data_IF_818492396304
#
_entry.id   IF_818492396304
#
_cell.length_a   1.000
_cell.length_b   1.000
_cell.length_c   1.000
_cell.angle_alpha   90.00
_cell.angle_beta   90.00
_cell.angle_gamma   90.00
#
_symmetry.space_group_name_H-M   'P 1'
#
loop_
_entity.id
_entity.type
_entity.pdbx_description
1 polymer ?
#
# COMPACT_ATOMS: atom_id res chain seq x y z
N UNK A 1 -17.15 -30.54 7.81
CA UNK A 1 -18.53 -30.11 6.83
C UNK A 1 -17.91 -28.73 5.96
N UNK A 2 -18.39 -29.04 4.54
CA UNK A 2 -17.57 -28.50 3.44
C UNK A 2 -18.18 -27.14 3.54
N UNK A 3 -17.44 -26.29 3.58
CA UNK A 3 -17.97 -24.64 3.01
C UNK A 3 -18.79 -24.36 2.06
N UNK A 4 -18.45 -24.99 1.19
CA UNK A 4 -19.23 -25.21 -0.57
C UNK A 4 -20.54 -26.14 -0.88
N UNK A 5 -21.52 -26.26 -0.99
CA UNK A 5 -22.52 -26.66 -1.92
C UNK A 5 -22.26 -27.81 -2.76
N UNK A 6 -21.11 -28.08 -2.71
CA UNK A 6 -19.80 -29.58 -3.56
C UNK A 6 -20.12 -30.74 -3.22
N UNK A 7 -20.52 -31.60 -3.58
CA UNK A 7 -20.58 -33.32 -2.74
C UNK A 7 -20.27 -33.90 -3.06
N UNK A 8 -19.96 -33.73 -4.91
CA UNK A 8 -18.66 -34.42 -5.78
C UNK A 8 -17.84 -33.59 -6.97
N UNK A 9 -17.10 -34.57 -7.26
CA UNK A 9 -16.12 -32.93 -8.26
C UNK A 9 -16.28 -33.76 -9.63
N UNK A 10 -16.88 -35.01 -9.96
CA UNK A 10 -17.85 -35.35 -11.05
C UNK A 10 -18.66 -34.20 -11.27
N UNK A 11 -18.63 -33.14 -11.49
CA UNK A 11 -20.02 -31.95 -11.73
C UNK A 11 -19.75 -30.76 -13.09
N UNK A 12 -20.45 -30.89 -13.55
CA UNK A 12 -20.21 -29.31 -14.59
C UNK A 12 -19.97 -28.04 -13.79
N UNK A 13 -18.50 -27.28 -14.30
CA UNK A 13 -18.07 -26.85 -13.35
C UNK A 13 -18.96 -25.04 -14.26
N UNK A 14 -20.02 -25.42 -15.17
CA UNK A 14 -20.70 -24.25 -15.78
C UNK A 14 -22.10 -24.22 -14.48
N UNK A 15 -22.45 -25.16 -13.76
CA UNK A 15 -23.68 -25.71 -12.74
C UNK A 15 -23.02 -25.41 -11.21
N UNK A 16 -21.39 -24.96 -11.26
CA UNK A 16 -21.32 -24.50 -10.24
C UNK A 16 -21.15 -22.96 -10.05
N UNK A 17 -22.09 -22.29 -9.22
CA UNK A 17 -22.47 -20.67 -8.90
C UNK A 17 -21.11 -20.19 -8.41
N UNK A 18 -21.29 -19.04 -7.98
CA UNK A 18 -20.26 -18.35 -7.31
C UNK A 18 -19.69 -18.98 -5.99
N UNK A 19 -17.96 -19.54 -5.71
CA UNK A 19 -17.71 -19.88 -4.94
C UNK A 19 -16.69 -19.35 -4.01
N UNK A 20 -16.37 -18.26 -4.00
CA UNK A 20 -15.63 -17.08 -3.16
C UNK A 20 -16.72 -15.90 -2.74
N UNK A 21 -16.32 -15.15 -1.29
CA UNK A 21 -17.01 -14.57 -0.85
C UNK A 21 -17.00 -12.93 -1.77
N UNK A 22 -18.06 -12.41 -1.29
CA UNK A 22 -17.75 -10.76 -2.28
C UNK A 22 -17.57 -11.13 -3.97
N UNK A 23 -18.38 -11.74 -4.47
CA UNK A 23 -18.17 -11.80 -6.09
C UNK A 23 -19.04 -10.54 -6.34
N UNK A 24 -18.74 -10.33 -7.84
CA UNK A 24 -18.92 -8.87 -8.39
C UNK A 24 -19.08 -7.32 -7.71
N UNK A 25 -18.05 -7.67 -6.30
CA UNK A 25 -17.55 -6.63 -5.73
C UNK A 25 -16.19 -6.07 -5.73
N UNK A 26 -15.10 -6.83 -6.65
CA UNK A 26 -14.14 -7.02 -6.85
C UNK A 26 -13.16 -5.64 -7.49
N UNK A 27 -14.11 -5.46 -8.47
CA UNK A 27 -13.90 -3.64 -8.78
C UNK A 27 -14.11 -2.49 -7.85
N UNK A 28 -15.18 -3.12 -6.75
CA UNK A 28 -15.10 -1.62 -5.52
C UNK A 28 -14.15 -2.25 -4.79
N UNK A 29 -13.69 -3.51 -4.29
CA UNK A 29 -12.59 -3.74 -3.30
C UNK A 29 -11.31 -3.53 -4.13
N UNK A 30 -10.92 -3.62 -5.46
CA UNK A 30 -9.66 -3.05 -5.84
C UNK A 30 -9.87 -1.37 -6.19
N UNK A 31 -10.68 -1.04 -6.78
CA UNK A 31 -11.12 1.12 -5.85
C UNK A 31 -10.65 1.24 -4.62
N UNK A 32 -11.29 0.47 -3.42
CA UNK A 32 -10.85 1.19 -2.53
C UNK A 32 -9.38 0.72 -1.64
N UNK A 33 -8.99 -0.06 -2.27
CA UNK A 33 -7.44 -0.63 -1.64
C UNK A 33 -6.48 0.19 -2.41
N UNK A 34 -6.97 1.19 -3.88
CA UNK A 34 -6.19 1.73 -4.63
C UNK A 34 -6.06 3.37 -4.14
N UNK A 35 -7.33 3.69 -3.69
CA UNK A 35 -7.56 4.66 -2.71
C UNK A 35 -6.83 5.43 -1.07
N UNK A 36 -7.19 3.76 -1.13
CA UNK A 36 -6.31 3.68 0.33
C UNK A 36 -4.59 3.67 0.00
N UNK A 37 -4.36 3.02 -0.47
CA UNK A 37 -2.97 3.02 -1.07
C UNK A 37 -2.15 4.64 -1.60
N UNK A 38 -2.96 5.38 -2.27
CA UNK A 38 -2.76 6.61 -2.38
C UNK A 38 -2.76 7.61 -1.45
N UNK A 39 -3.54 7.26 -0.89
CA UNK A 39 -4.01 7.89 0.43
C UNK A 39 -3.13 8.15 1.70
N UNK A 40 -2.55 6.30 1.66
CA UNK A 40 -1.37 6.49 2.48
C UNK A 40 0.43 7.06 1.87
N UNK A 41 0.41 6.97 0.73
CA UNK A 41 1.63 7.40 -0.03
C UNK A 41 1.55 9.02 0.35
N UNK A 42 0.49 9.47 0.40
CA UNK A 42 0.37 10.99 0.56
C UNK A 42 0.68 11.37 1.59
N UNK A 43 0.19 10.41 3.10
CA UNK A 43 0.80 10.98 4.42
C UNK A 43 2.37 10.69 4.50
N UNK A 44 2.33 9.35 3.69
CA UNK A 44 4.21 9.06 3.77
C UNK A 44 4.99 10.06 3.48
N UNK A 45 4.63 10.56 2.83
CA UNK A 45 5.53 11.77 1.60
C UNK A 45 5.65 13.36 2.32
N UNK A 46 4.34 13.58 3.29
CA UNK A 46 4.47 14.48 4.32
C UNK A 46 5.14 14.45 5.11
N UNK A 47 5.38 13.31 5.72
CA UNK A 47 5.76 13.35 7.13
C UNK A 47 7.32 13.01 6.85
N UNK A 48 8.06 12.44 5.70
CA UNK A 48 9.05 12.44 5.55
C UNK A 48 9.86 13.60 5.08
N UNK A 49 9.08 14.45 4.08
CA UNK A 49 9.09 15.99 3.78
C UNK A 49 10.08 16.48 4.84
N UNK A 50 9.32 16.20 6.21
CA UNK A 50 9.76 17.53 7.29
C UNK A 50 10.89 17.03 7.62
N UNK A 51 11.03 15.49 8.08
CA UNK A 51 12.56 15.12 8.48
C UNK A 51 13.29 15.51 7.80
N UNK A 52 12.91 15.04 6.40
CA UNK A 52 14.36 15.52 5.21
C UNK A 52 14.63 16.86 5.25
N UNK A 53 13.91 18.27 5.61
CA UNK A 53 14.31 19.33 5.49
C UNK A 53 15.16 19.43 6.38
N UNK A 54 14.72 18.62 8.03
CA UNK A 54 15.76 19.26 9.05
C UNK A 54 17.56 18.40 8.85
N UNK A 55 17.01 17.39 7.84
CA UNK A 55 18.48 16.51 7.80
C UNK A 55 19.24 17.40 6.69
N UNK A 56 18.85 18.16 5.47
CA UNK A 56 19.35 18.70 5.01
C UNK A 56 19.89 20.05 5.62
N UNK A 57 19.34 20.85 6.29
CA UNK A 57 19.63 22.03 7.21
C UNK A 57 20.98 21.46 8.28
N UNK A 58 20.80 20.25 8.79
CA UNK A 58 21.81 20.01 9.85
C UNK A 58 22.79 19.47 8.63
N UNK A 59 23.05 19.07 7.82
CA UNK A 59 23.97 18.81 6.94
C UNK A 59 24.89 20.08 6.56
N UNK A 60 23.88 21.26 5.99
CA UNK A 60 24.02 22.10 5.59
C UNK A 60 25.07 23.26 6.33
N UNK A 61 24.64 22.83 7.78
CA UNK A 61 25.63 23.27 8.97
C UNK A 61 26.90 22.74 9.60
N UNK A 62 26.91 21.58 8.88
CA UNK A 62 28.07 20.90 9.08
C UNK A 62 29.02 21.09 8.40
N UNK A 63 28.65 21.20 7.03
CA UNK A 63 29.58 22.06 5.87
C UNK A 63 29.75 23.21 5.97
N UNK A 64 29.57 23.88 6.37
CA UNK A 64 30.09 25.20 6.66
C UNK A 64 31.14 25.24 7.94
N UNK A 65 30.84 24.27 9.36
CA UNK A 65 31.72 24.14 10.15
C UNK A 65 33.19 23.34 9.95
N UNK A 66 32.86 22.55 8.86
CA UNK A 66 34.29 21.91 8.02
C UNK A 66 35.10 22.57 7.32
N UNK A 67 34.37 23.55 6.62
CA UNK A 67 35.08 24.93 5.68
C UNK A 67 35.98 25.63 6.27
N UNK A 68 35.02 26.21 7.90
CA UNK A 68 35.94 26.93 8.79
C UNK A 68 37.24 26.20 9.12
N UNK A 69 36.97 25.07 9.73
CA UNK A 69 37.83 24.49 10.64
C UNK A 69 39.08 24.24 9.41
N UNK A 70 39.36 24.38 8.08
CA UNK A 70 40.33 24.36 7.05
C UNK A 70 41.15 25.17 6.40
N UNK A 71 40.34 26.57 6.85
CA UNK A 71 40.47 27.71 6.46
C UNK A 71 41.85 28.42 7.75
#
# INVERSE_FOLDING_TARGET
>A
MSTTNITSWAVDLADIGVIYPFAGYEGAMVAIGIIGWLAWHVWCHRWENEENDKIVAAYHEKLKSADDKSA
#
